data_IF_117631525628
#
_entry.id   IF_117631525628
#
_cell.length_a   1.000
_cell.length_b   1.000
_cell.length_c   1.000
_cell.angle_alpha   90.00
_cell.angle_beta   90.00
_cell.angle_gamma   90.00
#
_symmetry.space_group_name_H-M   'P 1'
#
loop_
_entity.id
_entity.type
_entity.pdbx_description
1 polymer ?
#
# COMPACT_ATOMS: atom_id res chain seq x y z
N UNK A 1 -31.49 20.16 3.37
CA UNK A 1 -30.57 20.06 2.18
C UNK A 1 -29.55 19.01 3.07
N UNK A 2 -28.89 17.80 2.00
CA UNK A 2 -27.94 16.93 2.33
C UNK A 2 -26.68 17.29 2.00
N UNK A 3 -25.90 17.79 3.87
CA UNK A 3 -24.83 17.98 3.40
C UNK A 3 -23.97 16.92 2.98
N UNK A 4 -23.26 17.43 1.78
CA UNK A 4 -21.96 16.46 0.89
C UNK A 4 -21.24 16.50 2.12
N UNK A 5 -20.82 15.57 2.89
CA UNK A 5 -19.53 15.70 3.58
C UNK A 5 -17.95 15.06 2.93
N UNK A 6 -18.00 16.24 2.38
CA UNK A 6 -17.08 16.28 1.34
C UNK A 6 -15.68 15.69 2.19
N UNK A 7 -14.69 14.65 1.64
CA UNK A 7 -13.97 14.05 2.04
C UNK A 7 -12.84 15.01 2.56
N UNK A 8 -12.23 14.47 3.35
CA UNK A 8 -10.76 15.38 4.05
C UNK A 8 -9.56 15.62 2.86
N UNK A 9 -9.65 14.59 1.85
CA UNK A 9 -8.97 14.25 0.58
C UNK A 9 -9.68 15.67 -0.56
N UNK A 10 -10.76 15.08 -0.09
CA UNK A 10 -11.22 16.63 -1.57
C UNK A 10 -10.69 18.61 -0.56
N UNK A 11 -10.65 18.28 0.48
CA UNK A 11 -10.12 19.22 1.26
C UNK A 11 -8.79 19.55 1.43
N UNK A 12 -8.27 18.71 1.01
CA UNK A 12 -6.49 18.44 0.93
C UNK A 12 -6.22 19.24 -0.34
N UNK A 13 -7.14 18.72 -1.24
CA UNK A 13 -6.60 18.72 -2.86
C UNK A 13 -5.85 20.15 -3.07
N UNK A 14 -6.55 21.26 -2.93
CA UNK A 14 -6.04 23.14 -3.09
C UNK A 14 -4.92 23.13 -2.45
N UNK A 15 -4.38 22.54 -1.47
CA UNK A 15 -2.72 22.50 -0.98
C UNK A 15 -1.93 21.82 -1.83
N UNK A 16 -2.53 20.93 -2.25
CA UNK A 16 -1.58 19.89 -3.38
C UNK A 16 -1.07 20.70 -4.38
N UNK A 17 -1.91 21.35 -4.93
CA UNK A 17 -1.93 22.00 -5.95
C UNK A 17 -1.13 23.74 -5.89
N UNK A 18 -0.30 24.05 -5.23
CA UNK A 18 -0.08 25.32 -4.59
C UNK A 18 1.83 24.36 -5.18
N UNK A 19 1.84 25.66 -6.36
CA UNK A 19 3.09 25.20 -6.94
C UNK A 19 4.10 26.32 -6.44
N UNK A 20 5.26 25.43 -5.30
CA UNK A 20 5.88 26.25 -4.75
C UNK A 20 7.31 26.82 -5.16
N UNK A 21 7.73 26.20 -6.47
CA UNK A 21 8.99 25.99 -6.95
C UNK A 21 8.53 27.49 -8.29
N UNK A 22 7.42 27.19 -8.95
CA UNK A 22 7.51 28.67 -9.80
C UNK A 22 6.85 29.93 -9.07
N UNK A 23 6.36 30.21 -7.58
CA UNK A 23 6.37 31.91 -7.26
C UNK A 23 6.80 32.14 -6.36
N UNK A 24 6.61 33.56 -6.03
CA UNK A 24 7.33 34.19 -5.55
C UNK A 24 6.41 33.86 -4.18
N UNK A 25 7.51 34.15 -2.90
CA UNK A 25 7.30 33.64 -1.19
C UNK A 25 5.60 34.06 -1.16
N UNK A 26 5.59 35.40 -1.53
CA UNK A 26 4.48 35.77 -0.78
C UNK A 26 3.05 35.55 -1.90
N UNK A 27 3.39 35.36 -2.98
CA UNK A 27 1.96 34.55 -4.02
C UNK A 27 1.94 33.39 -3.34
N UNK A 28 2.44 32.03 -2.96
CA UNK A 28 2.67 31.41 -2.28
C UNK A 28 1.39 30.93 -1.05
N UNK A 29 2.12 32.21 -0.17
CA UNK A 29 1.04 32.55 1.05
C UNK A 29 -0.07 33.24 0.94
N UNK A 30 -0.18 33.66 0.09
CA UNK A 30 -1.73 34.29 -0.29
C UNK A 30 -2.55 33.10 -0.94
N UNK A 31 -1.84 31.97 -1.88
CA UNK A 31 -2.79 30.91 -1.79
C UNK A 31 -2.94 29.86 -1.03
N UNK A 32 -2.14 29.94 0.08
CA UNK A 32 -2.50 29.29 1.15
C UNK A 32 -3.37 29.38 2.10
N UNK A 33 -3.17 31.18 1.69
CA UNK A 33 -4.63 31.56 2.45
C UNK A 33 -6.29 31.79 2.51
N UNK A 34 -5.99 31.32 1.40
CA UNK A 34 -6.90 31.66 0.11
C UNK A 34 -7.40 29.84 0.34
N UNK A 35 -6.33 29.33 0.37
CA UNK A 35 -6.72 27.68 0.58
C UNK A 35 -7.14 27.21 1.90
N UNK A 36 -6.38 27.64 2.90
CA UNK A 36 -7.09 27.66 4.37
C UNK A 36 -8.20 28.18 4.97
N UNK A 37 -8.90 29.57 4.09
CA UNK A 37 -9.86 30.10 4.50
C UNK A 37 -11.00 29.34 3.93
N UNK A 38 -10.88 28.94 2.40
CA UNK A 38 -12.02 27.81 1.61
C UNK A 38 -12.30 26.37 2.59
N UNK A 39 -11.04 25.58 3.37
CA UNK A 39 -11.03 24.53 3.99
C UNK A 39 -11.39 24.53 4.95
N UNK A 40 -12.62 24.24 5.59
CA UNK A 40 -13.04 23.72 6.89
C UNK A 40 -12.45 22.22 7.40
N UNK A 41 -10.79 22.43 7.58
CA UNK A 41 -10.29 21.29 7.79
C UNK A 41 -9.93 22.03 9.57
N UNK A 42 -10.21 21.15 10.50
CA UNK A 42 -9.97 21.13 11.60
C UNK A 42 -8.75 20.17 11.96
N UNK A 43 -8.10 20.63 12.90
CA UNK A 43 -7.01 20.24 13.23
C UNK A 43 -6.82 18.45 13.67
N UNK A 44 -8.04 18.22 14.21
CA UNK A 44 -8.34 17.11 14.58
C UNK A 44 -9.19 15.72 13.74
N UNK A 45 -9.92 16.32 13.06
CA UNK A 45 -9.75 15.70 11.40
C UNK A 45 -8.89 15.47 10.42
N UNK A 46 -7.71 16.52 10.54
CA UNK A 46 -6.32 16.38 10.06
C UNK A 46 -5.56 15.38 11.01
N UNK A 47 -5.50 14.86 11.99
CA UNK A 47 -4.62 14.17 12.60
C UNK A 47 -5.33 12.65 12.85
N UNK A 48 -6.68 12.08 12.74
CA UNK A 48 -7.36 11.26 12.38
C UNK A 48 -6.89 10.60 10.72
N UNK A 49 -6.62 11.44 9.91
CA UNK A 49 -6.52 10.88 8.11
C UNK A 49 -5.09 10.98 8.30
N UNK A 50 -4.27 11.39 8.94
CA UNK A 50 -2.89 10.54 9.17
C UNK A 50 -2.60 9.70 9.67
N UNK A 51 -3.25 9.59 10.87
CA UNK A 51 -3.11 8.08 11.37
C UNK A 51 -4.23 6.86 11.17
N UNK A 52 -5.05 7.34 10.38
CA UNK A 52 -5.66 6.15 9.44
C UNK A 52 -4.42 5.99 7.97
N UNK A 53 -4.33 6.80 7.59
CA UNK A 53 -3.37 6.61 6.24
C UNK A 53 -2.21 5.55 6.45
N UNK A 54 -1.22 6.44 8.16
CA UNK A 54 -0.01 5.42 8.40
C UNK A 54 0.11 3.74 9.20
N UNK A 55 -1.33 3.69 9.38
CA UNK A 55 -2.24 2.55 10.07
C UNK A 55 -2.06 1.57 8.87
N UNK A 56 -3.19 2.26 7.70
CA UNK A 56 -2.99 1.52 6.01
C UNK A 56 -1.71 1.20 5.91
N UNK A 57 -0.73 1.57 5.87
CA UNK A 57 0.69 1.51 5.41
C UNK A 57 0.85 0.43 6.03
N UNK A 58 1.00 0.44 7.27
CA UNK A 58 1.58 -0.67 8.08
C UNK A 58 0.86 -2.16 8.09
N UNK A 59 -0.79 -2.27 7.66
CA UNK A 59 -1.42 -3.13 7.81
C UNK A 59 -0.75 -3.95 5.74
N UNK A 60 -0.59 -2.95 5.65
CA UNK A 60 -0.08 -3.51 4.18
C UNK A 60 1.10 -4.13 4.06
N UNK A 61 2.05 -3.60 4.35
CA UNK A 61 3.31 -3.86 4.85
C UNK A 61 3.39 -5.30 5.88
N UNK A 62 2.53 -5.51 6.41
CA UNK A 62 2.76 -6.97 7.52
C UNK A 62 2.01 -8.06 6.93
N UNK A 63 1.20 -7.32 6.07
CA UNK A 63 0.03 -8.48 4.70
C UNK A 63 0.74 -8.68 3.93
N UNK A 64 1.65 -7.99 3.43
CA UNK A 64 2.63 -8.50 2.13
C UNK A 64 3.54 -9.20 2.72
N UNK A 65 4.41 -9.02 3.81
CA UNK A 65 5.39 -9.72 4.57
C UNK A 65 5.22 -11.09 4.58
N UNK A 66 4.20 -11.35 5.13
CA UNK A 66 3.48 -12.57 5.76
C UNK A 66 3.02 -13.69 4.55
N UNK A 67 2.13 -13.02 3.37
CA UNK A 67 2.02 -13.43 1.98
C UNK A 67 3.30 -13.94 1.91
N UNK A 68 4.33 -13.30 1.56
CA UNK A 68 6.01 -13.41 0.55
C UNK A 68 6.46 -14.34 1.77
N UNK A 69 6.39 -14.39 3.05
CA UNK A 69 7.09 -15.35 3.92
C UNK A 69 5.93 -17.10 3.71
N UNK A 70 5.50 -16.72 3.92
CA UNK A 70 3.92 -18.21 3.36
C UNK A 70 4.60 -18.84 1.70
N UNK A 71 4.40 -17.98 1.07
CA UNK A 71 4.75 -18.52 -0.84
C UNK A 71 6.58 -18.74 -0.35
N UNK A 72 7.57 -18.50 0.48
CA UNK A 72 8.92 -18.95 0.65
C UNK A 72 8.69 -20.47 1.49
N UNK A 73 8.44 -20.60 1.96
CA UNK A 73 7.86 -21.73 2.78
C UNK A 73 7.13 -23.35 2.07
N UNK A 74 6.21 -22.70 1.21
CA UNK A 74 5.72 -23.08 0.02
C UNK A 74 6.89 -23.64 -0.99
N UNK A 75 7.93 -22.94 -1.28
CA UNK A 75 8.28 -22.91 -2.65
C UNK A 75 9.76 -23.77 -2.42
N UNK A 76 10.47 -23.41 -0.69
CA UNK A 76 11.37 -23.67 -0.35
C UNK A 76 11.33 -25.26 0.13
N UNK A 77 10.31 -25.45 1.17
CA UNK A 77 10.37 -26.76 1.90
C UNK A 77 9.15 -27.98 1.01
N UNK A 78 10.01 -29.16 1.06
CA UNK A 78 8.98 -29.92 0.60
C UNK A 78 7.40 -30.32 1.06
N UNK A 79 6.94 -30.06 0.55
CA UNK A 79 5.43 -30.39 1.12
C UNK A 79 4.90 -31.81 1.15
N UNK A 80 4.25 -31.70 2.29
CA UNK A 80 4.23 -33.17 2.43
C UNK A 80 2.92 -34.04 1.42
N UNK A 81 3.17 -35.11 0.71
CA UNK A 81 2.81 -35.66 -0.11
C UNK A 81 0.92 -35.55 -0.57
N UNK A 82 0.72 -35.33 0.59
CA UNK A 82 -0.99 -35.05 0.59
C UNK A 82 -1.25 -33.72 -0.22
N UNK A 83 -0.15 -32.94 0.30
CA UNK A 83 -0.54 -31.43 -0.30
C UNK A 83 -0.06 -31.52 -1.46
N UNK A 84 1.00 -32.00 -2.24
CA UNK A 84 1.97 -32.05 -3.26
C UNK A 84 0.91 -32.52 -4.40
N UNK A 85 0.27 -31.91 -4.93
CA UNK A 85 -1.01 -32.16 -6.07
C UNK A 85 -0.62 -32.66 -7.37
N UNK A 86 0.58 -32.33 -8.13
CA UNK A 86 1.39 -33.34 -8.69
C UNK A 86 2.77 -32.29 -9.37
N UNK A 87 3.74 -33.08 -9.10
CA UNK A 87 5.31 -32.27 -9.97
C UNK A 87 4.77 -32.69 -11.63
N UNK A 88 5.61 -31.28 -12.00
CA UNK A 88 5.20 -30.89 -12.96
C UNK A 88 6.54 -31.24 -14.17
N UNK A 89 8.03 -31.07 -13.22
CA UNK A 89 8.85 -31.71 -13.83
C UNK A 89 9.96 -32.16 -12.93
N UNK A 90 10.34 -33.11 -12.87
CA UNK A 90 10.99 -34.03 -11.55
C UNK A 90 12.82 -34.14 -12.37
N UNK A 91 13.75 -32.95 -11.20
CA UNK A 91 15.06 -33.15 -10.99
C UNK A 91 15.53 -34.26 -10.60
N UNK A 92 14.37 -35.17 -9.99
CA UNK A 92 15.65 -36.52 -9.23
C UNK A 92 13.71 -37.42 -9.08
N UNK A 93 14.10 -38.54 -8.90
CA UNK A 93 12.59 -39.50 -8.41
C UNK A 93 11.91 -38.79 -7.25
N UNK A 94 12.65 -37.89 -6.40
CA UNK A 94 12.17 -37.21 -4.97
C UNK A 94 11.97 -35.76 -4.97
N UNK A 95 12.06 -34.77 -5.73
CA UNK A 95 12.58 -33.49 -6.39
C UNK A 95 11.95 -33.23 -7.56
N UNK A 96 11.13 -32.15 -7.33
CA UNK A 96 10.93 -31.54 -8.57
C UNK A 96 10.01 -30.40 -8.63
N UNK A 97 10.02 -29.54 -9.53
CA UNK A 97 8.82 -28.43 -9.52
C UNK A 97 7.65 -28.75 -9.64
N UNK A 98 6.94 -28.14 -8.49
CA UNK A 98 5.45 -28.75 -8.21
C UNK A 98 4.49 -27.99 -9.34
N UNK A 99 2.80 -27.96 -9.12
CA UNK A 99 2.61 -26.58 -8.93
C UNK A 99 2.22 -26.17 -7.90
N UNK A 100 2.53 -26.30 -6.60
CA UNK A 100 2.67 -25.55 -5.48
C UNK A 100 3.75 -25.02 -6.04
N UNK A 101 4.59 -25.19 -6.20
CA UNK A 101 5.82 -23.89 -6.52
C UNK A 101 5.29 -22.98 -7.32
N UNK A 102 4.51 -23.17 -8.46
CA UNK A 102 4.11 -21.81 -9.24
C UNK A 102 3.24 -20.92 -8.37
N UNK A 103 2.02 -21.86 -7.27
CA UNK A 103 1.30 -21.14 -6.83
C UNK A 103 2.03 -20.08 -5.80
N UNK A 104 3.17 -20.82 -4.99
CA UNK A 104 3.65 -20.17 -4.46
C UNK A 104 4.65 -19.10 -5.78
N UNK A 105 4.91 -18.94 -6.23
CA UNK A 105 5.81 -17.19 -7.03
C UNK A 105 4.41 -16.59 -7.37
N UNK A 106 3.55 -16.77 -7.40
CA UNK A 106 2.11 -16.63 -7.45
C UNK A 106 1.78 -15.23 -6.40
N UNK A 107 2.19 -16.30 -5.40
CA UNK A 107 1.48 -15.68 -3.98
C UNK A 107 2.73 -14.90 -3.37
N UNK A 108 3.97 -14.92 -3.70
CA UNK A 108 5.09 -14.30 -3.32
C UNK A 108 5.32 -12.71 -4.53
N UNK A 109 5.18 -13.01 -5.49
CA UNK A 109 4.63 -11.62 -6.22
C UNK A 109 3.31 -10.88 -5.83
N UNK A 110 2.35 -11.45 -5.36
CA UNK A 110 0.77 -11.07 -4.58
C UNK A 110 1.79 -10.12 -3.28
N UNK A 111 2.41 -10.70 -2.41
CA UNK A 111 2.76 -10.39 -1.73
C UNK A 111 3.71 -8.79 -1.45
N UNK A 112 4.94 -8.99 -2.54
CA UNK A 112 6.07 -8.19 -2.43
C UNK A 112 5.17 -7.25 -3.21
N UNK A 113 3.97 -7.35 -4.67
CA UNK A 113 3.05 -5.64 -4.73
C UNK A 113 2.37 -5.10 -3.74
N UNK A 114 1.62 -6.05 -2.56
CA UNK A 114 0.69 -5.50 -1.75
C UNK A 114 2.13 -4.91 -0.72
N UNK A 115 3.11 -5.39 0.07
CA UNK A 115 4.27 -4.66 0.54
C UNK A 115 4.85 -3.46 -0.29
N UNK A 116 4.92 -3.28 -1.44
CA UNK A 116 5.66 -2.34 -2.19
C UNK A 116 4.64 -1.19 -2.08
N UNK A 117 3.19 -1.42 -2.33
CA UNK A 117 1.92 -0.61 -2.42
C UNK A 117 1.75 -0.19 -1.01
N UNK A 118 1.98 -0.58 0.10
CA UNK A 118 2.24 -0.01 1.31
C UNK A 118 3.42 0.74 1.54
N UNK A 119 4.75 0.41 1.15
CA UNK A 119 5.88 1.65 1.38
C UNK A 119 5.70 2.63 0.54
N UNK A 120 4.72 2.58 -0.96
CA UNK A 120 4.77 3.88 -1.29
C UNK A 120 3.63 4.83 -0.63
N UNK A 121 2.27 4.15 -0.09
CA UNK A 121 1.54 4.79 0.69
C UNK A 121 1.84 5.64 2.33
N UNK A 122 3.12 5.05 2.42
CA UNK A 122 4.30 5.57 4.17
C UNK A 122 4.85 6.80 2.88
N UNK A 123 5.59 6.55 1.70
CA UNK A 123 6.26 7.96 1.27
C UNK A 123 5.57 8.86 0.98
N UNK A 124 4.12 9.18 0.78
CA UNK A 124 3.40 9.98 0.61
C UNK A 124 3.00 11.12 2.00
N UNK A 125 3.55 10.68 3.07
CA UNK A 125 3.34 11.15 4.45
C UNK A 125 4.90 11.78 4.82
#
# INVERSE_FOLDING_TARGET
MKDKAHTIEERIKPFREIDVDSKGRDEVLDDFILALDSSDLDSAAAEKYLKKRSFTALFLLITGGLLSLLAGVIILVPLPKFLEVKTLFYFNPNDGITVSDIAGVIILLTGIIIAVTGISLRRQL
#
